data_IF_845991126492
#
_entry.id   IF_845991126492
#
_cell.length_a   1.000
_cell.length_b   1.000
_cell.length_c   1.000
_cell.angle_alpha   90.00
_cell.angle_beta   90.00
_cell.angle_gamma   90.00
#
_symmetry.space_group_name_H-M   'P 1'
#
loop_
_entity.id
_entity.type
_entity.pdbx_description
1 polymer ?
#
# COMPACT_ATOMS: atom_id res chain seq x y z
N UNK A 1 23.41 -31.87 37.76
CA UNK A 1 23.34 -30.47 37.06
C UNK A 1 23.45 -29.76 35.76
N UNK A 2 23.30 -30.87 34.87
CA UNK A 2 23.57 -30.65 33.22
C UNK A 2 22.44 -31.16 32.57
N UNK A 3 20.78 -31.41 33.19
CA UNK A 3 19.50 -31.41 32.01
C UNK A 3 19.00 -30.44 32.33
N UNK A 4 19.17 -29.38 33.37
CA UNK A 4 17.85 -28.56 33.26
C UNK A 4 17.75 -27.47 32.41
N UNK A 5 19.24 -27.15 31.66
CA UNK A 5 19.27 -26.36 30.80
C UNK A 5 18.58 -25.99 29.51
N UNK A 6 18.54 -27.59 29.29
CA UNK A 6 18.16 -28.08 27.76
C UNK A 6 16.16 -27.37 27.55
N UNK A 7 15.72 -27.72 28.75
CA UNK A 7 14.37 -27.59 29.01
C UNK A 7 14.02 -25.99 29.01
N UNK A 8 14.36 -25.16 28.50
CA UNK A 8 13.86 -23.80 28.83
C UNK A 8 13.98 -23.13 27.80
N UNK A 9 14.67 -23.63 26.34
CA UNK A 9 14.83 -23.05 25.56
C UNK A 9 13.91 -23.76 24.51
N UNK A 10 13.15 -24.94 24.80
CA UNK A 10 11.65 -25.37 24.37
C UNK A 10 10.59 -24.32 24.26
N UNK A 11 10.61 -23.91 25.73
CA UNK A 11 9.45 -22.73 25.90
C UNK A 11 9.42 -21.37 24.94
N UNK A 12 10.75 -21.06 24.72
CA UNK A 12 10.49 -19.85 23.89
C UNK A 12 10.37 -19.71 22.31
N UNK A 13 10.46 -20.81 22.12
CA UNK A 13 9.94 -21.29 20.52
C UNK A 13 8.73 -21.63 20.24
N UNK A 14 7.79 -21.67 21.39
CA UNK A 14 6.22 -22.30 21.30
C UNK A 14 5.69 -20.83 21.21
N UNK A 15 6.03 -19.31 21.40
CA UNK A 15 5.04 -18.50 21.82
C UNK A 15 5.16 -17.63 20.15
N UNK A 16 6.12 -17.86 19.77
CA UNK A 16 6.10 -17.17 18.13
C UNK A 16 5.08 -17.68 17.08
N UNK A 17 5.21 -19.29 17.23
CA UNK A 17 4.45 -20.05 16.37
C UNK A 17 3.04 -19.78 16.52
N UNK A 18 2.15 -19.40 17.82
CA UNK A 18 1.05 -19.43 18.48
C UNK A 18 0.41 -18.33 17.77
N UNK A 19 0.85 -16.60 17.40
CA UNK A 19 0.57 -15.87 17.62
C UNK A 19 0.25 -15.44 15.85
N UNK A 20 1.13 -16.25 14.75
CA UNK A 20 0.87 -16.11 13.46
C UNK A 20 -0.45 -17.47 13.02
N UNK A 21 -0.52 -17.58 13.71
CA UNK A 21 -1.61 -18.83 13.37
C UNK A 21 -2.97 -18.92 14.15
N UNK A 22 -2.92 -17.19 15.14
CA UNK A 22 -4.44 -17.10 15.83
C UNK A 22 -4.45 -15.88 14.64
N UNK A 23 -3.76 -14.86 14.25
CA UNK A 23 -4.18 -13.96 13.16
C UNK A 23 -4.74 -14.75 12.22
N UNK A 24 -3.98 -15.27 11.37
CA UNK A 24 -4.86 -16.39 10.40
C UNK A 24 -5.91 -16.90 10.44
N UNK A 25 -6.58 -17.69 11.58
CA UNK A 25 -7.77 -18.27 11.83
C UNK A 25 -8.67 -16.93 11.95
N UNK A 26 -8.21 -15.45 12.86
CA UNK A 26 -9.12 -14.70 12.68
C UNK A 26 -9.54 -14.07 11.38
N UNK A 27 -8.59 -13.98 10.34
CA UNK A 27 -8.98 -13.32 9.19
C UNK A 27 -9.77 -14.58 8.42
N UNK A 28 -9.63 -15.74 8.47
CA UNK A 28 -10.48 -16.78 8.19
C UNK A 28 -11.79 -16.57 8.16
N UNK A 29 -12.24 -16.68 9.95
CA UNK A 29 -13.17 -16.52 10.24
C UNK A 29 -14.11 -15.30 10.06
N UNK A 30 -13.23 -13.81 10.11
CA UNK A 30 -13.99 -12.63 9.28
C UNK A 30 -14.68 -12.59 7.94
N UNK A 31 -13.23 -13.40 7.19
CA UNK A 31 -13.82 -13.66 5.70
C UNK A 31 -14.70 -14.03 5.30
N UNK A 32 -15.22 -15.26 6.03
CA UNK A 32 -15.95 -16.57 6.17
C UNK A 32 -17.32 -15.83 6.13
N UNK A 33 -17.88 -14.51 7.42
CA UNK A 33 -18.54 -14.06 7.89
C UNK A 33 -18.81 -12.81 6.45
N UNK A 34 -18.30 -12.72 5.81
CA UNK A 34 -18.18 -11.26 4.73
C UNK A 34 -19.28 -11.53 3.26
N UNK A 35 -20.11 -11.02 3.07
CA UNK A 35 -20.55 -10.92 1.85
C UNK A 35 -19.66 -10.38 0.33
N UNK A 36 -19.92 -10.49 -0.70
CA UNK A 36 -19.43 -9.98 -1.89
C UNK A 36 -19.49 -8.71 -1.51
N UNK A 37 -20.61 -8.15 -1.17
CA UNK A 37 -20.31 -6.39 -1.28
C UNK A 37 -18.73 -5.94 0.07
N UNK A 38 -19.05 -6.86 0.90
CA UNK A 38 -17.63 -6.33 1.62
C UNK A 38 -16.49 -6.36 1.59
N UNK A 39 -16.66 -8.01 0.63
CA UNK A 39 -15.29 -8.22 0.57
C UNK A 39 -14.58 -7.16 -1.41
N UNK A 40 -15.62 -6.68 -2.11
CA UNK A 40 -15.13 -5.76 -2.86
C UNK A 40 -14.85 -4.57 -2.27
N UNK A 41 -15.94 -3.85 -1.17
CA UNK A 41 -15.70 -2.96 -0.24
C UNK A 41 -14.30 -2.85 0.08
N UNK A 42 -13.67 -4.19 0.77
CA UNK A 42 -12.36 -3.72 1.07
C UNK A 42 -11.60 -4.04 -0.37
N UNK A 43 -11.44 -4.26 -1.07
CA UNK A 43 -10.49 -4.15 -2.40
C UNK A 43 -10.28 -2.55 -2.82
N UNK A 44 -10.96 -1.84 -1.91
CA UNK A 44 -11.38 -0.40 -2.92
C UNK A 44 -10.45 0.94 -1.86
N UNK A 45 -9.57 1.53 -1.86
CA UNK A 45 -9.08 2.54 -1.85
C UNK A 45 -9.12 4.45 -2.36
N UNK A 46 -10.08 5.04 -1.59
CA UNK A 46 -10.53 6.36 -1.92
C UNK A 46 -9.64 7.54 -1.77
N UNK A 47 -9.58 8.29 -2.67
CA UNK A 47 -9.07 9.62 -1.69
C UNK A 47 -9.57 10.51 -0.75
N UNK A 48 -9.29 11.19 0.32
CA UNK A 48 -10.12 12.31 1.40
C UNK A 48 -10.87 13.18 0.81
N UNK A 49 -10.82 13.60 -0.24
CA UNK A 49 -11.90 14.67 -1.20
C UNK A 49 -13.20 14.20 -1.18
N UNK A 50 -12.81 12.75 -1.63
CA UNK A 50 -14.21 11.98 -2.09
C UNK A 50 -15.32 12.35 -0.71
N UNK A 51 -14.87 12.01 0.21
CA UNK A 51 -15.76 12.16 1.53
C UNK A 51 -15.02 13.42 2.56
N UNK A 52 -14.93 14.19 2.08
CA UNK A 52 -14.95 16.00 2.75
C UNK A 52 -15.83 16.59 2.10
N UNK A 53 -16.43 17.97 3.06
CA UNK A 53 -16.82 18.57 2.67
C UNK A 53 -16.44 19.49 1.28
N UNK A 54 -16.71 19.87 0.33
CA UNK A 54 -16.59 20.25 -0.98
C UNK A 54 -17.16 20.68 -2.11
N UNK A 55 -17.21 21.47 -3.06
CA UNK A 55 -18.05 22.09 -4.42
C UNK A 55 -18.10 20.49 -4.89
N UNK A 56 -17.27 19.31 -5.06
CA UNK A 56 -17.08 18.41 -6.15
C UNK A 56 -16.10 17.29 -5.31
N UNK A 57 -16.19 16.15 -6.29
CA UNK A 57 -15.32 15.11 -5.91
C UNK A 57 -14.06 14.94 -6.25
N UNK A 58 -13.44 16.52 -6.80
CA UNK A 58 -12.36 16.65 -6.98
C UNK A 58 -11.36 17.58 -6.33
N UNK A 59 -12.15 18.48 -5.24
CA UNK A 59 -11.86 19.62 -4.42
C UNK A 59 -12.27 19.62 -3.53
N UNK A 60 -11.90 19.94 -2.00
CA UNK A 60 -11.94 20.39 -0.92
C UNK A 60 -12.28 21.63 -0.49
N UNK A 61 -13.43 21.83 0.39
CA UNK A 61 -13.71 23.29 1.52
C UNK A 61 -12.16 23.42 2.47
N UNK A 62 -11.85 24.15 2.97
CA UNK A 62 -11.12 24.25 3.85
C UNK A 62 -11.80 25.15 4.79
N UNK A 63 -11.57 25.03 6.31
CA UNK A 63 -10.69 23.75 7.19
C UNK A 63 -10.91 22.16 7.09
N UNK A 64 -10.66 21.18 6.64
CA UNK A 64 -11.26 20.21 6.38
C UNK A 64 -11.77 19.84 6.98
N UNK A 65 -12.97 19.16 6.65
CA UNK A 65 -14.46 18.78 7.76
C UNK A 65 -14.63 17.71 6.67
N UNK A 66 -15.59 16.65 7.94
CA UNK A 66 -15.99 15.36 6.43
C UNK A 66 -17.09 15.45 6.47
N UNK A 67 -18.26 15.31 4.75
CA UNK A 67 -19.04 14.99 4.55
C UNK A 67 -20.18 13.51 5.05
N UNK A 68 -20.18 14.13 6.03
CA UNK A 68 -21.28 12.75 6.86
C UNK A 68 -22.29 11.71 5.66
N UNK A 69 -22.58 12.66 4.50
CA UNK A 69 -23.41 12.37 3.92
C UNK A 69 -22.39 11.14 2.82
N UNK A 70 -21.61 11.71 2.09
CA UNK A 70 -20.25 11.19 1.47
C UNK A 70 -19.84 10.38 2.27
N UNK A 71 -19.37 10.12 3.35
CA UNK A 71 -18.97 9.87 4.03
C UNK A 71 -19.48 8.32 4.53
N UNK A 72 -20.54 8.14 4.90
CA UNK A 72 -21.80 7.05 5.39
C UNK A 72 -22.08 6.29 3.87
N UNK A 73 -21.99 7.12 2.43
CA UNK A 73 -22.72 6.22 1.32
C UNK A 73 -20.98 5.52 0.78
N UNK A 74 -19.82 6.12 1.19
CA UNK A 74 -18.61 5.23 1.05
C UNK A 74 -18.46 4.15 1.76
N UNK A 75 -18.55 4.22 3.30
CA UNK A 75 -18.01 3.51 4.05
C UNK A 75 -19.21 2.90 4.39
N UNK A 76 -20.46 2.86 4.62
CA UNK A 76 -21.39 1.95 5.54
C UNK A 76 -22.06 1.73 3.99
N UNK A 77 -22.38 2.24 3.59
CA UNK A 77 -23.35 1.69 1.93
C UNK A 77 -22.40 1.11 1.02
N UNK A 78 -21.59 1.30 0.16
CA UNK A 78 -20.53 0.91 -0.49
C UNK A 78 -19.27 0.28 -0.28
N UNK A 79 -19.09 -0.05 1.82
CA UNK A 79 -17.76 -0.62 2.01
C UNK A 79 -16.46 -0.76 1.97
N UNK A 80 -16.07 0.95 1.74
CA UNK A 80 -14.84 1.18 1.11
C UNK A 80 -14.07 0.68 2.50
N UNK A 81 -12.75 0.28 2.07
CA UNK A 81 -11.52 -0.52 3.20
C UNK A 81 -10.63 0.57 3.37
N UNK A 82 -10.45 1.03 2.60
CA UNK A 82 -9.10 2.09 2.90
C UNK A 82 -9.08 3.76 2.00
N UNK A 83 -8.54 4.66 2.67
CA UNK A 83 -8.50 6.02 2.59
C UNK A 83 -7.40 6.30 2.38
N UNK A 84 -7.17 7.32 1.83
CA UNK A 84 -5.80 7.72 1.41
C UNK A 84 -5.25 9.32 1.25
N UNK A 85 -4.02 9.60 1.09
CA UNK A 85 -3.87 11.56 1.12
C UNK A 85 -4.40 12.36 1.42
N UNK A 86 -4.61 13.84 1.28
CA UNK A 86 -4.83 14.92 2.46
C UNK A 86 -6.09 15.99 1.64
N UNK A 87 -6.90 16.63 1.73
CA UNK A 87 -7.23 17.53 0.67
C UNK A 87 -6.41 18.48 0.34
N UNK A 88 -6.59 18.80 -1.13
CA UNK A 88 -5.86 19.73 -1.73
C UNK A 88 -4.21 19.90 -1.46
N UNK A 89 -3.94 18.79 -1.39
CA UNK A 89 -2.40 18.53 -1.50
C UNK A 89 -1.94 19.72 0.38
N UNK A 90 -2.48 20.07 1.13
CA UNK A 90 -2.55 20.87 2.41
C UNK A 90 -2.24 20.22 3.58
N UNK A 91 -0.87 20.25 4.13
CA UNK A 91 -0.99 19.84 5.71
C UNK A 91 -2.01 19.98 6.49
N UNK A 92 -2.20 18.61 7.22
CA UNK A 92 -3.49 19.30 8.56
C UNK A 92 -2.32 18.99 9.62
N UNK A 93 -2.97 19.78 10.63
CA UNK A 93 -2.31 19.65 12.12
C UNK A 93 -3.15 18.02 12.48
N UNK A 94 -1.92 17.83 13.76
CA UNK A 94 -2.18 16.36 14.33
C UNK A 94 -3.66 16.40 14.73
N UNK A 95 -4.21 17.04 15.23
CA UNK A 95 -5.55 17.28 15.65
C UNK A 95 -6.46 16.94 14.49
N UNK A 96 -6.34 17.30 13.62
CA UNK A 96 -7.12 17.56 12.50
C UNK A 96 -7.04 15.96 11.66
N UNK A 97 -6.07 15.45 12.02
CA UNK A 97 -5.92 14.17 11.66
C UNK A 97 -6.51 13.05 12.39
N UNK A 98 -6.59 12.97 13.74
CA UNK A 98 -6.98 12.47 14.57
C UNK A 98 -8.28 12.61 14.32
N UNK A 99 -8.74 13.82 14.89
CA UNK A 99 -10.56 14.26 14.54
C UNK A 99 -11.14 13.69 13.32
N UNK A 100 -10.39 13.63 12.07
CA UNK A 100 -10.73 13.38 11.07
C UNK A 100 -11.11 11.70 10.54
N UNK A 101 -9.39 10.73 11.01
CA UNK A 101 -9.91 9.70 11.22
C UNK A 101 -10.58 8.94 12.04
N UNK A 102 -10.73 9.63 13.39
CA UNK A 102 -11.83 9.08 14.54
C UNK A 102 -13.19 9.43 13.97
N UNK A 103 -13.49 10.41 13.08
CA UNK A 103 -15.03 10.36 12.27
C UNK A 103 -14.96 9.32 11.39
N UNK A 104 -13.86 9.22 10.58
CA UNK A 104 -14.41 8.18 9.43
C UNK A 104 -14.21 6.54 10.01
N UNK A 105 -13.39 6.27 10.87
CA UNK A 105 -13.68 5.10 11.78
C UNK A 105 -14.50 4.91 12.71
N UNK A 106 -15.48 5.71 13.03
CA UNK A 106 -17.29 5.57 13.51
C UNK A 106 -17.79 5.01 12.47
N UNK A 107 -17.84 5.53 11.30
CA UNK A 107 -18.82 4.78 10.40
C UNK A 107 -18.49 3.58 10.06
N UNK A 108 -17.36 3.24 9.99
CA UNK A 108 -16.20 1.79 9.91
C UNK A 108 -17.10 0.79 10.86
N UNK A 109 -17.14 1.22 12.39
CA UNK A 109 -16.70 0.38 13.31
C UNK A 109 -18.68 0.67 13.77
N UNK A 110 -19.12 1.69 13.84
CA UNK A 110 -20.43 2.01 14.67
C UNK A 110 -21.57 1.70 14.19
N UNK A 111 -21.28 1.66 12.62
CA UNK A 111 -22.34 1.68 11.72
C UNK A 111 -22.52 0.73 10.73
N UNK A 112 -21.16 0.03 10.76
CA UNK A 112 -21.24 -1.56 9.84
C UNK A 112 -21.53 -2.82 10.54
N UNK A 113 -21.82 -4.00 9.61
CA UNK A 113 -22.44 -4.81 10.91
C UNK A 113 -20.81 -5.68 10.86
N UNK A 114 -20.19 -5.69 10.09
CA UNK A 114 -18.70 -6.45 10.18
C UNK A 114 -17.87 -5.50 10.97
N UNK A 115 -18.04 -4.48 11.21
CA UNK A 115 -16.78 -3.65 12.41
C UNK A 115 -15.98 -3.57 11.59
N UNK A 116 -15.27 -4.01 9.89
CA UNK A 116 -13.52 -3.94 9.44
C UNK A 116 -13.41 -2.47 9.86
N UNK A 117 -12.06 -2.10 10.44
CA UNK A 117 -11.49 -0.71 10.15
C UNK A 117 -10.98 -0.28 9.08
N UNK A 118 -11.10 0.87 8.64
CA UNK A 118 -10.27 1.58 7.85
C UNK A 118 -8.70 1.87 7.83
N UNK A 119 -8.43 1.52 7.05
CA UNK A 119 -6.62 1.62 6.58
C UNK A 119 -6.44 3.06 5.89
N UNK A 120 -5.90 3.50 6.82
CA UNK A 120 -5.12 4.75 6.13
C UNK A 120 -3.89 5.10 5.70
N UNK A 121 -4.27 5.38 4.58
CA UNK A 121 -2.36 5.36 3.75
C UNK A 121 -1.82 7.43 3.11
N UNK A 122 -0.61 7.40 3.24
CA UNK A 122 -0.26 8.21 3.13
C UNK A 122 1.27 8.72 1.91
N UNK A 123 1.57 9.43 1.17
CA UNK A 123 3.05 9.43 0.67
C UNK A 123 3.91 10.30 1.65
N UNK A 124 4.43 9.61 2.98
CA UNK A 124 5.40 10.54 3.55
C UNK A 124 6.56 9.70 3.01
N UNK A 125 7.25 10.17 1.90
CA UNK A 125 8.46 9.77 1.26
C UNK A 125 9.87 10.18 2.09
N UNK A 126 9.94 11.62 2.26
CA UNK A 126 10.86 12.00 2.89
C UNK A 126 10.72 12.86 4.41
N UNK A 127 9.91 12.38 5.13
CA UNK A 127 9.04 12.83 6.37
C UNK A 127 7.97 13.04 5.94
N UNK A 128 6.75 13.42 7.04
CA UNK A 128 5.60 13.19 7.23
C UNK A 128 4.87 14.31 6.84
N UNK A 129 4.96 14.74 5.43
CA UNK A 129 4.87 16.31 4.80
C UNK A 129 3.59 16.83 4.53
N UNK A 130 2.43 16.05 5.20
CA UNK A 130 0.50 16.07 5.12
C UNK A 130 0.68 16.60 6.73
N UNK A 131 1.30 16.43 7.84
CA UNK A 131 0.85 17.08 9.18
C UNK A 131 2.00 18.11 9.20
N UNK A 132 1.33 19.12 9.54
CA UNK A 132 1.30 20.57 9.81
C UNK A 132 2.99 20.31 10.95
N UNK A 133 3.74 21.08 10.85
CA UNK A 133 4.96 20.51 12.06
C UNK A 133 5.84 19.46 12.06
N UNK A 134 5.07 18.43 11.49
CA UNK A 134 6.36 17.37 11.38
C UNK A 134 7.98 17.80 10.40
N UNK A 135 8.49 16.70 10.77
CA UNK A 135 10.06 16.85 10.34
C UNK A 135 10.01 16.43 8.34
N UNK A 136 10.99 17.57 8.06
CA UNK A 136 10.87 17.39 6.90
C UNK A 136 12.61 16.86 6.36
N UNK A 137 12.71 15.92 5.21
CA UNK A 137 13.60 15.54 5.63
C UNK A 137 14.51 15.96 3.93
N UNK A 138 15.56 15.59 3.45
CA UNK A 138 15.88 15.60 2.25
C UNK A 138 14.84 14.29 1.93
N UNK A 139 15.26 14.27 0.03
CA UNK A 139 14.75 13.88 -0.30
C UNK A 139 15.62 12.05 -0.28
N UNK A 140 15.34 11.07 -0.91
CA UNK A 140 15.93 9.74 -0.70
C UNK A 140 17.36 9.78 -1.89
N UNK A 141 17.32 10.37 -3.07
CA UNK A 141 18.93 10.87 -3.88
C UNK A 141 19.66 11.18 -2.71
N UNK A 142 18.88 12.49 -1.95
CA UNK A 142 20.47 13.54 -1.22
C UNK A 142 20.57 12.59 0.25
N UNK A 143 19.38 11.55 0.51
CA UNK A 143 19.82 10.76 2.04
C UNK A 143 21.13 9.81 1.17
N UNK A 144 20.66 8.83 0.25
CA UNK A 144 21.96 8.50 -0.32
C UNK A 144 23.36 8.86 -0.62
N UNK A 145 23.17 10.02 -1.37
CA UNK A 145 24.38 11.21 -1.08
C UNK A 145 25.49 10.73 -0.07
N UNK A 146 24.65 10.65 1.26
CA UNK A 146 25.54 10.58 2.29
C UNK A 146 26.35 9.18 2.39
N UNK A 147 26.52 8.40 1.91
CA UNK A 147 27.09 7.28 1.88
C UNK A 147 26.66 6.42 3.46
N UNK A 148 25.67 6.39 3.97
CA UNK A 148 24.98 6.06 5.24
C UNK A 148 24.18 6.01 5.46
N UNK A 149 23.77 4.07 5.43
CA UNK A 149 22.23 3.95 5.25
C UNK A 149 21.23 4.35 6.78
N UNK A 150 22.15 4.28 7.72
CA UNK A 150 21.57 4.55 8.73
C UNK A 150 20.92 5.99 9.02
N UNK A 151 21.41 7.09 7.90
CA UNK A 151 20.45 7.94 7.78
C UNK A 151 19.16 7.95 7.55
N UNK A 152 18.89 6.72 6.49
CA UNK A 152 18.20 6.76 5.69
C UNK A 152 16.69 5.84 7.03
N UNK A 153 17.38 4.96 7.73
CA UNK A 153 16.73 4.22 8.97
C UNK A 153 16.11 5.68 10.01
N UNK A 154 17.35 6.43 10.74
CA UNK A 154 16.56 7.34 11.20
C UNK A 154 15.46 8.24 11.11
N UNK A 155 16.00 8.90 9.35
CA UNK A 155 14.63 9.20 8.65
C UNK A 155 13.24 8.32 8.89
N UNK A 156 13.42 7.24 8.54
CA UNK A 156 12.48 6.43 7.77
C UNK A 156 11.63 6.20 9.91
N UNK A 157 12.12 6.08 10.88
CA UNK A 157 11.67 5.76 12.18
C UNK A 157 11.05 7.25 12.55
N UNK A 158 11.61 8.49 12.35
CA UNK A 158 11.04 9.74 12.76
C UNK A 158 9.45 9.88 11.87
N UNK A 159 10.28 9.46 10.61
CA UNK A 159 9.03 9.57 9.51
C UNK A 159 7.58 8.77 9.86
N UNK A 160 7.86 7.23 10.24
CA UNK A 160 7.15 6.43 11.46
C UNK A 160 6.08 6.76 12.17
N UNK A 161 7.25 7.23 13.40
CA UNK A 161 6.30 8.15 14.67
C UNK A 161 5.23 9.29 14.23
N UNK A 162 5.97 10.23 13.43
CA UNK A 162 5.17 11.20 13.07
C UNK A 162 3.93 11.10 12.26
N UNK A 163 3.98 9.93 11.39
CA UNK A 163 2.40 9.49 10.49
C UNK A 163 1.91 8.77 11.28
N UNK A 164 2.15 8.05 12.18
CA UNK A 164 1.79 7.15 13.04
C UNK A 164 0.63 8.33 14.29
N UNK A 165 1.46 9.25 14.99
CA UNK A 165 1.32 10.39 15.66
C UNK A 165 -0.05 11.17 14.80
N UNK A 166 0.12 11.12 13.43
CA UNK A 166 -0.80 11.13 12.98
C UNK A 166 -2.25 10.47 12.42
N UNK A 167 -2.69 9.75 13.60
CA UNK A 167 -3.20 8.37 13.46
C UNK A 167 -3.28 7.49 11.92
N UNK A 168 -2.03 7.92 11.26
CA UNK A 168 -2.21 7.49 9.75
C UNK A 168 -0.85 5.91 9.92
N UNK A 169 -1.72 4.45 9.66
CA UNK A 169 -1.01 3.61 9.86
C UNK A 169 -0.23 2.77 8.83
N UNK A 170 0.05 3.34 7.78
CA UNK A 170 0.08 3.02 6.20
C UNK A 170 0.85 4.00 5.73
N UNK A 171 2.36 3.52 5.35
CA UNK A 171 3.27 4.89 4.44
C UNK A 171 3.75 3.83 2.93
N UNK A 172 3.38 5.07 2.30
CA UNK A 172 3.68 4.32 0.51
C UNK A 172 5.27 4.87 0.12
N UNK A 173 5.96 3.71 1.21
CA UNK A 173 7.70 4.32 0.86
C UNK A 173 8.43 2.90 1.42
N UNK A 174 9.04 2.72 0.68
CA UNK A 174 10.41 3.17 0.20
C UNK A 174 9.85 3.21 -1.34
N UNK A 175 11.04 4.57 -1.98
CA UNK A 175 10.84 4.27 -3.75
C UNK A 175 11.96 3.87 -3.67
N UNK A 176 12.22 2.43 -4.57
CA UNK A 176 12.67 1.25 -4.92
C UNK A 176 12.98 1.25 -6.34
N UNK A 177 12.71 1.93 -7.31
CA UNK A 177 13.30 2.38 -8.37
C UNK A 177 14.78 3.14 -8.55
N UNK A 178 15.19 2.18 -9.80
CA UNK A 178 16.92 2.83 -9.40
C UNK A 178 16.61 4.41 -11.36
N UNK A 179 16.75 5.27 -10.44
CA UNK A 179 17.20 6.37 -11.07
C UNK A 179 18.28 6.61 -11.96
N UNK A 180 17.84 6.27 -13.56
CA UNK A 180 18.66 6.17 -14.55
C UNK A 180 19.08 7.20 -15.24
N UNK A 181 17.82 7.61 -15.73
CA UNK A 181 17.98 9.10 -16.62
C UNK A 181 17.59 10.19 -15.51
N UNK A 182 18.33 11.07 -15.50
CA UNK A 182 18.14 12.60 -14.99
C UNK A 182 16.77 13.49 -15.32
N UNK A 183 16.16 12.79 -16.53
CA UNK A 183 15.24 13.50 -17.21
C UNK A 183 14.14 13.12 -16.82
N UNK A 184 13.36 11.88 -15.98
CA UNK A 184 13.01 11.37 -15.30
C UNK A 184 12.53 12.27 -14.23
N UNK A 185 11.27 13.01 -14.07
CA UNK A 185 10.19 14.24 -13.41
C UNK A 185 10.50 13.68 -11.59
N UNK A 186 10.62 12.49 -11.46
CA UNK A 186 10.55 11.41 -9.91
C UNK A 186 11.64 11.16 -10.11
N UNK A 187 13.38 11.52 -10.40
CA UNK A 187 14.51 10.72 -10.10
C UNK A 187 15.32 11.04 -8.90
N UNK A 188 14.62 12.00 -7.99
CA UNK A 188 15.08 12.78 -6.90
C UNK A 188 14.35 11.96 -5.37
N UNK A 189 13.43 10.84 -6.16
CA UNK A 189 12.29 10.15 -5.00
C UNK A 189 13.22 9.07 -4.67
N UNK A 190 14.50 8.32 -5.57
CA UNK A 190 15.35 7.33 -5.69
C UNK A 190 15.93 7.67 -4.91
N UNK A 191 17.30 6.45 -4.64
CA UNK A 191 18.45 6.44 -4.14
C UNK A 191 19.17 6.47 -4.95
N UNK A 192 19.30 6.69 -6.17
CA UNK A 192 19.83 6.83 -7.06
C UNK A 192 20.33 5.86 -8.23
N UNK A 193 21.05 5.33 -9.16
CA UNK A 193 21.05 4.56 -10.27
C UNK A 193 21.55 2.89 -9.76
N UNK A 194 22.51 2.74 -8.46
CA UNK A 194 22.96 1.77 -8.49
C UNK A 194 22.08 0.69 -7.64
N UNK A 195 21.49 -0.50 -8.16
CA UNK A 195 20.88 -1.44 -7.54
C UNK A 195 21.78 -1.69 -5.87
N UNK A 196 22.26 -1.95 -5.18
CA UNK A 196 23.21 -1.67 -3.88
C UNK A 196 22.91 -1.03 -3.44
N UNK A 197 23.37 0.28 -3.88
CA UNK A 197 22.80 1.62 -2.68
C UNK A 197 21.19 1.57 -2.64
N UNK A 198 20.44 1.37 -3.61
CA UNK A 198 18.67 0.97 -3.43
C UNK A 198 18.72 0.34 -2.46
N UNK A 199 19.01 -1.03 -2.69
CA UNK A 199 18.67 -2.30 -1.66
C UNK A 199 19.29 -1.95 -0.12
N UNK A 200 20.73 -1.55 0.44
CA UNK A 200 20.98 -1.45 1.32
C UNK A 200 19.82 -0.02 1.90
N UNK A 201 20.12 1.33 1.68
CA UNK A 201 18.79 2.11 2.15
C UNK A 201 17.52 1.93 1.75
N UNK A 202 16.90 1.39 0.88
CA UNK A 202 15.84 0.28 0.89
C UNK A 202 15.66 -0.36 2.47
N UNK A 203 16.49 -1.27 2.58
CA UNK A 203 16.52 -1.99 3.98
C UNK A 203 16.75 -1.17 5.01
N UNK A 204 16.94 -0.12 4.69
CA UNK A 204 17.56 0.39 6.71
C UNK A 204 15.42 1.18 6.62
N UNK A 205 15.00 1.81 5.59
CA UNK A 205 14.04 2.33 5.60
C UNK A 205 12.84 1.62 6.11
N UNK A 206 12.99 -0.05 5.66
CA UNK A 206 11.81 -0.76 5.92
C UNK A 206 12.11 -1.11 7.33
N UNK A 207 12.78 -1.27 7.70
CA UNK A 207 13.62 -1.53 8.96
C UNK A 207 13.04 -0.10 10.21
N UNK A 208 13.08 0.77 9.56
CA UNK A 208 12.90 2.16 10.14
C UNK A 208 11.48 2.33 10.55
N UNK A 209 10.80 2.27 9.24
CA UNK A 209 8.95 1.88 9.08
C UNK A 209 8.62 1.06 10.40
N UNK A 210 8.93 -0.39 10.24
CA UNK A 210 7.94 -1.40 11.01
C UNK A 210 8.95 -1.84 12.00
N UNK A 211 10.08 -1.17 12.66
CA UNK A 211 11.36 -1.68 12.96
C UNK A 211 11.78 -2.74 13.30
N UNK A 212 12.87 -3.10 13.95
CA UNK A 212 13.84 -3.64 13.67
C UNK A 212 13.02 -5.45 14.04
N UNK A 213 11.71 -5.88 14.74
CA UNK A 213 11.14 -6.82 14.92
C UNK A 213 10.16 -6.86 14.11
N UNK A 214 10.18 -6.33 12.85
CA UNK A 214 8.94 -5.88 11.92
C UNK A 214 7.15 -6.12 12.90
N UNK A 215 7.53 -5.79 13.63
CA UNK A 215 6.19 -5.34 14.76
C UNK A 215 5.36 -4.17 14.06
N UNK A 216 4.18 -4.09 13.05
CA UNK A 216 3.88 -2.92 12.43
C UNK A 216 2.89 -2.63 13.77
N UNK A 217 2.26 -3.68 14.74
CA UNK A 217 1.31 -2.99 16.05
C UNK A 217 1.73 -1.86 16.70
N UNK A 218 2.94 -2.24 16.50
CA UNK A 218 4.30 -1.00 17.86
C UNK A 218 3.16 0.37 17.33
N UNK A 219 2.65 0.95 18.29
CA UNK A 219 1.77 2.55 17.95
C UNK A 219 2.67 3.73 17.36
N UNK A 220 4.38 2.94 17.27
CA UNK A 220 5.30 4.11 16.80
C UNK A 220 5.40 3.69 15.28
N UNK A 221 5.28 2.55 14.89
CA UNK A 221 5.70 1.61 13.17
C UNK A 221 4.73 1.90 12.53
N UNK A 222 4.64 2.02 11.45
CA UNK A 222 3.62 1.62 9.86
C UNK A 222 3.77 0.71 8.99
N UNK A 223 3.08 0.33 8.33
CA UNK A 223 2.93 -0.37 7.24
C UNK A 223 3.86 0.41 5.99
N UNK A 224 4.54 -0.22 5.59
CA UNK A 224 5.57 0.55 4.49
C UNK A 224 5.33 0.00 3.11
N UNK A 225 5.10 0.60 2.08
CA UNK A 225 4.90 0.36 0.78
C UNK A 225 5.54 0.19 -0.01
N UNK A 226 6.78 -0.93 -0.08
CA UNK A 226 8.22 -1.04 -1.46
C UNK A 226 7.72 -0.18 -3.02
N UNK A 227 7.69 0.51 -3.72
CA UNK A 227 7.27 0.91 -4.79
C UNK A 227 8.24 1.75 -6.12
N UNK A 228 8.32 1.71 -7.03
CA UNK A 228 7.25 1.24 -7.68
C UNK A 228 7.29 -0.03 -8.21
N UNK A 229 6.96 -0.87 -7.93
CA UNK A 229 7.43 -2.41 -8.65
C UNK A 229 6.92 -2.75 -10.33
N UNK A 230 7.68 -3.03 -11.38
CA UNK A 230 9.10 -2.89 -11.48
C UNK A 230 9.31 -2.22 -12.54
N UNK A 231 10.90 -1.20 -12.52
CA UNK A 231 11.50 -0.95 -13.94
C UNK A 231 10.63 0.77 -14.13
N UNK A 232 10.11 1.15 -13.17
CA UNK A 232 9.43 2.15 -13.30
C UNK A 232 9.79 3.73 -13.83
N UNK A 233 10.91 3.93 -13.86
CA UNK A 233 11.93 5.21 -14.09
C UNK A 233 13.14 4.40 -15.45
N UNK A 234 13.15 3.08 -16.13
CA UNK A 234 13.63 3.25 -17.28
C UNK A 234 13.18 2.99 -17.88
N UNK A 235 12.51 4.45 -18.45
CA UNK A 235 11.56 4.74 -19.38
C UNK A 235 12.67 5.62 -20.87
N UNK A 236 12.53 5.29 -22.26
CA UNK A 236 13.10 5.09 -22.95
C UNK A 236 12.85 7.32 -23.12
N UNK A 237 11.79 7.56 -23.01
CA UNK A 237 11.43 8.98 -23.07
C UNK A 237 11.93 9.80 -21.96
N UNK A 238 11.92 9.29 -21.12
CA UNK A 238 12.47 10.13 -19.93
C UNK A 238 11.33 10.85 -19.07
N UNK A 239 9.72 10.39 -19.56
CA UNK A 239 8.81 11.17 -19.11
C UNK A 239 8.11 9.87 -18.31
N UNK A 240 7.51 10.87 -17.26
CA UNK A 240 6.37 10.03 -16.16
C UNK A 240 5.51 9.33 -17.23
N UNK A 241 4.77 7.67 -16.55
CA UNK A 241 4.02 6.75 -17.04
C UNK A 241 4.58 6.52 -18.82
N UNK A 242 5.38 6.16 -19.41
CA UNK A 242 5.65 6.16 -20.18
C UNK A 242 6.36 4.93 -20.40
N UNK A 243 6.58 3.99 -21.82
CA UNK A 243 7.09 2.95 -21.80
C UNK A 243 8.42 2.70 -21.39
N UNK A 244 9.16 1.40 -21.05
CA UNK A 244 10.00 0.73 -20.73
C UNK A 244 10.54 -0.11 -21.35
N UNK A 245 11.45 -0.13 -21.78
CA UNK A 245 12.20 -1.40 -23.04
C UNK A 245 13.34 -2.17 -21.90
N UNK A 246 12.86 -2.80 -20.85
CA UNK A 246 14.53 -3.36 -20.48
C UNK A 246 14.33 -5.41 -20.81
N UNK A 247 15.85 -5.85 -20.86
CA UNK A 247 16.71 -7.00 -21.26
C UNK A 247 15.92 -7.43 -19.61
N UNK A 248 15.33 -8.78 -20.30
CA UNK A 248 14.69 -10.16 -18.88
C UNK A 248 16.04 -10.17 -18.08
N UNK A 249 17.01 -10.12 -18.21
CA UNK A 249 18.38 -10.45 -17.28
C UNK A 249 18.80 -8.54 -16.80
N UNK A 250 18.61 -8.12 -17.26
CA UNK A 250 18.48 -6.70 -16.66
C UNK A 250 17.88 -6.37 -15.36
N UNK A 251 16.25 -6.36 -16.10
CA UNK A 251 15.08 -6.94 -15.22
C UNK A 251 15.16 -7.19 -14.06
N UNK A 252 16.11 -8.62 -13.87
CA UNK A 252 16.09 -9.50 -12.80
C UNK A 252 17.16 -9.28 -12.11
N UNK A 253 18.31 -8.36 -12.56
CA UNK A 253 19.59 -8.67 -12.22
C UNK A 253 19.81 -7.25 -11.19
N UNK A 254 19.52 -6.11 -12.21
CA UNK A 254 19.23 -5.05 -11.39
C UNK A 254 18.02 -4.22 -10.40
N UNK A 255 16.33 -4.68 -11.33
CA UNK A 255 14.98 -3.71 -11.17
C UNK A 255 14.48 -4.58 -9.99
N UNK A 256 15.03 -6.17 -10.15
CA UNK A 256 13.80 -6.91 -8.67
C UNK A 256 14.96 -7.05 -7.68
N UNK A 257 15.98 -7.23 -7.96
CA UNK A 257 17.01 -7.30 -6.24
C UNK A 257 16.30 -6.33 -5.56
N UNK A 258 16.41 -4.99 -5.66
CA UNK A 258 16.01 -3.98 -4.48
C UNK A 258 14.63 -4.29 -3.66
N UNK A 259 13.92 -5.07 -4.70
CA UNK A 259 12.51 -5.39 -3.95
C UNK A 259 12.33 -6.48 -3.86
N UNK A 260 13.19 -7.81 -3.82
CA UNK A 260 13.68 -8.88 -3.18
C UNK A 260 14.08 -8.39 -2.43
N UNK A 261 15.52 -7.31 -1.67
CA UNK A 261 15.81 -7.53 0.06
C UNK A 261 14.86 -6.68 0.58
N UNK A 262 13.75 -5.69 -0.26
CA UNK A 262 12.56 -5.14 0.76
C UNK A 262 11.69 -6.62 1.21
N UNK A 263 11.67 -7.42 0.52
CA UNK A 263 11.00 -8.39 0.65
C UNK A 263 11.58 -9.27 1.71
N UNK A 264 12.73 -9.20 1.67
CA UNK A 264 13.39 -10.29 2.58
C UNK A 264 13.50 -9.33 4.01
N UNK A 265 13.49 -8.53 4.19
CA UNK A 265 13.30 -6.91 5.34
C UNK A 265 12.01 -7.37 5.52
N UNK A 266 11.13 -7.88 5.14
CA UNK A 266 9.60 -8.04 5.80
C UNK A 266 8.55 -6.79 5.37
N UNK A 267 8.74 -6.06 4.27
CA UNK A 267 8.05 -5.17 3.55
C UNK A 267 6.31 -5.48 3.39
N UNK A 268 5.50 -4.66 3.87
CA UNK A 268 4.57 -5.26 3.71
C UNK A 268 3.30 -5.35 3.14
N UNK A 269 3.84 -4.18 2.11
CA UNK A 269 2.60 -3.92 1.15
C UNK A 269 3.84 -3.40 -0.73
N UNK A 270 3.29 -3.58 -1.29
CA UNK A 270 3.61 -3.21 -2.80
C UNK A 270 2.84 -2.00 -3.23
N UNK A 271 3.08 -1.34 -4.18
CA UNK A 271 3.02 -0.67 -5.38
C UNK A 271 3.12 -0.67 -6.66
N UNK A 272 2.36 -0.85 -7.32
CA UNK A 272 2.31 -1.51 -8.67
C UNK A 272 3.00 -0.61 -9.59
N UNK A 273 4.29 -0.23 -10.84
CA UNK A 273 4.55 0.32 -12.02
C UNK A 273 3.28 0.85 -12.44
N UNK A 274 3.34 1.94 -12.87
CA UNK A 274 2.34 2.93 -13.34
C UNK A 274 2.72 2.73 -15.02
N UNK A 275 3.79 2.22 -15.33
CA UNK A 275 3.91 2.10 -16.83
C UNK A 275 3.64 0.76 -17.59
N UNK A 276 4.45 0.40 -18.70
CA UNK A 276 4.47 -0.68 -19.57
C UNK A 276 6.16 -1.08 -19.22
N UNK A 277 6.40 -2.18 -18.93
CA UNK A 277 7.40 -2.86 -19.47
C UNK A 277 7.40 -3.72 -20.47
N UNK A 278 8.18 -3.68 -21.35
CA UNK A 278 8.54 -4.51 -23.18
C UNK A 278 7.05 -4.93 -23.61
N UNK A 279 6.09 -3.24 -23.75
CA UNK A 279 4.96 -3.37 -24.25
C UNK A 279 3.89 -3.90 -23.02
N UNK A 280 3.59 -4.50 -21.92
CA UNK A 280 3.16 -5.00 -21.48
C UNK A 280 2.60 -4.31 -20.42
N UNK A 281 1.39 -3.34 -19.76
CA UNK A 281 1.05 -2.83 -18.64
C UNK A 281 1.65 -3.71 -17.25
N UNK A 282 2.54 -3.15 -16.56
CA UNK A 282 2.78 -3.90 -15.22
C UNK A 282 1.52 -4.25 -14.71
N UNK A 283 -0.05 -3.74 -14.89
CA UNK A 283 -1.53 -3.93 -14.24
C UNK A 283 -1.86 -4.88 -14.62
N UNK A 284 -1.60 -5.44 -15.56
CA UNK A 284 -2.04 -6.46 -16.55
C UNK A 284 -1.14 -7.62 -16.38
N UNK A 285 0.25 -7.54 -15.94
CA UNK A 285 1.07 -9.21 -16.56
C UNK A 285 1.27 -9.83 -15.25
N UNK A 286 0.09 -10.66 -15.35
CA UNK A 286 0.17 -11.65 -14.49
C UNK A 286 1.17 -12.36 -14.35
N UNK A 287 2.41 -12.50 -15.12
CA UNK A 287 3.65 -12.98 -15.07
C UNK A 287 4.47 -12.18 -14.20
N UNK A 288 4.77 -11.03 -14.13
CA UNK A 288 5.18 -10.15 -13.01
C UNK A 288 4.58 -10.45 -11.42
N UNK A 289 3.63 -10.22 -11.29
CA UNK A 289 2.89 -9.84 -10.42
C UNK A 289 2.39 -11.59 -9.52
N UNK A 290 2.20 -12.77 -10.65
CA UNK A 290 2.12 -13.81 -9.82
C UNK A 290 3.39 -14.88 -10.13
N UNK A 291 3.74 -14.96 -11.52
CA UNK A 291 5.25 -15.66 -11.43
C UNK A 291 6.13 -15.36 -10.38
N UNK A 292 6.92 -13.84 -10.87
CA UNK A 292 7.76 -13.31 -10.57
C UNK A 292 7.45 -13.08 -8.60
N UNK A 293 6.68 -12.05 -8.69
CA UNK A 293 6.74 -11.42 -7.17
C UNK A 293 6.05 -12.26 -5.94
N UNK A 294 4.82 -13.79 -6.53
CA UNK A 294 3.92 -13.90 -5.43
C UNK A 294 5.40 -15.30 -5.32
N UNK A 295 5.70 -16.36 -6.44
CA UNK A 295 5.91 -17.60 -6.32
C UNK A 295 7.16 -17.60 -6.41
N UNK A 296 8.19 -16.94 -6.91
CA UNK A 296 9.82 -16.78 -7.32
C UNK A 296 10.24 -15.73 -5.80
N UNK A 297 9.96 -14.53 -5.51
CA UNK A 297 9.76 -13.59 -4.78
C UNK A 297 9.34 -14.00 -3.59
N UNK A 298 8.28 -14.70 -3.38
CA UNK A 298 7.71 -15.16 -2.11
C UNK A 298 6.74 -14.33 -1.66
N UNK A 299 6.74 -12.64 -2.17
CA UNK A 299 5.73 -11.90 -1.35
C UNK A 299 4.49 -12.32 -1.12
N UNK A 300 4.05 -12.20 0.28
CA UNK A 300 2.67 -12.72 0.94
C UNK A 300 1.96 -11.15 1.39
N UNK A 301 2.68 -9.70 1.38
CA UNK A 301 1.57 -8.58 1.48
C UNK A 301 1.24 -8.35 0.49
N UNK A 302 0.28 -7.11 0.57
CA UNK A 302 -1.00 -6.84 -0.58
C UNK A 302 0.00 -6.18 -1.15
N UNK A 303 -0.66 -6.53 -2.31
CA UNK A 303 -0.26 -5.68 -3.99
C UNK A 303 -1.57 -4.39 -4.09
N UNK A 304 -0.86 -3.47 -4.37
CA UNK A 304 -1.85 -2.10 -4.08
C UNK A 304 -1.49 -1.23 -5.72
N UNK A 305 -2.05 -0.57 -5.88
CA UNK A 305 -1.96 -0.38 -7.71
C UNK A 305 -1.71 0.87 -7.59
N UNK A 306 -1.00 1.66 -8.16
CA UNK A 306 -0.83 3.26 -8.08
C UNK A 306 -2.04 4.60 -8.83
N UNK A 307 -2.54 5.53 -8.72
CA UNK A 307 -2.94 6.07 -8.62
C UNK A 307 -3.97 5.80 -10.29
N UNK A 308 -5.48 5.88 -10.20
CA UNK A 308 -6.05 5.25 -11.43
C UNK A 308 -5.29 3.66 -12.12
N UNK A 309 -4.75 3.38 -11.93
CA UNK A 309 -3.59 2.62 -12.79
C UNK A 309 -4.80 1.87 -13.83
N UNK A 310 -6.22 1.02 -12.78
CA UNK A 310 -6.84 0.05 -13.56
C UNK A 310 -7.85 0.63 -14.34
N UNK A 311 -8.14 1.73 -14.57
CA UNK A 311 -8.62 3.02 -15.91
C UNK A 311 -8.06 3.15 -16.55
N UNK A 312 -6.29 3.18 -16.79
CA UNK A 312 -5.55 3.47 -17.45
C UNK A 312 -5.25 2.49 -18.54
N UNK A 313 -5.32 1.44 -17.98
CA UNK A 313 -5.33 -0.08 -19.03
C UNK A 313 -6.77 -0.04 -20.03
N UNK A 314 -7.97 0.61 -19.91
CA UNK A 314 -8.38 1.54 -20.89
C UNK A 314 -8.14 2.67 -21.83
N UNK A 315 -8.21 3.63 -21.10
CA UNK A 315 -7.86 4.77 -21.05
C UNK A 315 -6.75 5.23 -21.94
N UNK A 316 -5.93 4.69 -21.35
CA UNK A 316 -4.41 4.99 -22.06
C UNK A 316 -3.78 4.01 -22.67
N UNK A 317 -3.26 3.02 -21.80
CA UNK A 317 -2.81 2.05 -22.77
C UNK A 317 -3.44 0.62 -23.91
N UNK A 318 -4.66 1.12 -23.89
CA UNK A 318 -5.63 0.69 -24.78
C UNK A 318 -5.67 -0.97 -24.77
N UNK A 319 -5.13 -1.72 -24.02
CA UNK A 319 -5.19 -3.43 -23.89
C UNK A 319 -6.36 -3.79 -23.18
N UNK A 320 -7.51 -2.86 -22.76
CA UNK A 320 -8.95 -3.44 -22.36
C UNK A 320 -10.16 -2.81 -23.39
N UNK A 321 -11.04 -3.22 -23.57
CA UNK A 321 -12.31 -2.39 -24.58
C UNK A 321 -13.17 -1.49 -23.97
N UNK A 322 -13.10 -2.00 -22.89
CA UNK A 322 -14.41 -1.17 -21.32
C UNK A 322 -13.19 -0.96 -20.16
N UNK A 323 -13.70 -0.06 -19.46
CA UNK A 323 -13.48 -0.19 -17.89
C UNK A 323 -13.46 -1.23 -16.71
N UNK A 324 -15.20 -2.20 -17.42
CA UNK A 324 -15.02 -2.90 -16.85
C UNK A 324 -13.93 -4.68 -16.88
N UNK A 325 -13.69 -4.28 -18.35
CA UNK A 325 -12.74 -5.13 -19.12
C UNK A 325 -11.08 -5.09 -18.32
N UNK A 326 -10.63 -3.80 -17.82
CA UNK A 326 -9.47 -3.07 -17.30
C UNK A 326 -9.58 -4.00 -15.97
N UNK A 327 -11.00 -3.96 -15.43
CA UNK A 327 -10.86 -4.33 -13.82
C UNK A 327 -10.39 -5.78 -14.06
N UNK A 328 -11.47 -6.54 -15.04
CA UNK A 328 -10.80 -8.19 -15.09
C UNK A 328 -9.31 -7.97 -15.13
N UNK A 329 -8.84 -7.75 -16.01
CA UNK A 329 -7.43 -7.96 -16.31
C UNK A 329 -7.04 -7.78 -15.08
N UNK A 330 -6.83 -6.48 -14.31
CA UNK A 330 -5.84 -6.59 -13.61
C UNK A 330 -6.28 -7.11 -12.39
N UNK A 331 -6.93 -7.43 -11.51
CA UNK A 331 -7.81 -8.57 -10.73
C UNK A 331 -7.46 -9.75 -10.55
N UNK A 332 -7.58 -10.40 -12.01
CA UNK A 332 -6.81 -11.45 -12.25
C UNK A 332 -5.04 -11.53 -12.60
N UNK A 333 -4.43 -10.33 -12.99
CA UNK A 333 -3.38 -10.42 -13.25
C UNK A 333 -2.74 -10.17 -11.25
N UNK A 334 -3.27 -10.39 -10.36
CA UNK A 334 -2.71 -10.02 -8.92
C UNK A 334 -2.64 -9.04 -7.92
N UNK A 335 -3.93 -8.23 -8.69
CA UNK A 335 -3.84 -6.72 -7.82
C UNK A 335 -5.31 -6.84 -7.22
N UNK A 336 -4.46 -7.04 -5.66
CA UNK A 336 -5.39 -7.18 -4.31
C UNK A 336 -6.26 -5.68 -3.76
N UNK A 337 -5.50 -4.54 -4.41
CA UNK A 337 -6.21 -3.03 -3.53
C UNK A 337 -6.04 -2.32 -4.75
N UNK A 338 -7.23 -1.64 -5.22
CA UNK A 338 -7.53 -0.94 -6.31
C UNK A 338 -7.32 1.16 -5.79
N UNK A 339 -6.24 1.75 -5.96
CA UNK A 339 -6.66 3.24 -5.80
C UNK A 339 -7.71 3.53 -6.73
N UNK A 340 -8.44 3.70 -6.12
CA UNK A 340 -9.82 4.77 -7.34
C UNK A 340 -10.02 5.62 -6.56
N UNK A 341 -9.38 6.85 -6.86
CA UNK A 341 -9.63 7.84 -5.70
C UNK A 341 -10.89 8.44 -5.85
N UNK A 342 -11.75 8.39 -7.02
CA UNK A 342 -12.51 9.08 -7.67
C UNK A 342 -14.11 8.37 -7.44
N UNK A 343 -14.13 7.49 -8.54
CA UNK A 343 -14.73 6.70 -9.23
C UNK A 343 -15.24 4.89 -8.46
N UNK A 344 -14.88 5.06 -6.86
CA UNK A 344 -15.19 4.41 -6.66
C UNK A 344 -16.60 3.18 -6.52
N UNK A 345 -17.67 3.93 -6.73
CA UNK A 345 -19.04 3.44 -7.57
C UNK A 345 -18.79 2.25 -8.46
N UNK A 346 -18.19 2.84 -9.31
CA UNK A 346 -18.27 2.23 -10.60
C UNK A 346 -16.99 0.91 -10.46
N UNK A 347 -16.14 1.64 -10.03
CA UNK A 347 -15.29 -0.17 -9.59
C UNK A 347 -16.16 -1.41 -8.84
N UNK A 348 -16.59 -1.02 -7.76
CA UNK A 348 -17.38 -1.74 -6.75
C UNK A 348 -18.32 -2.59 -7.51
N UNK A 349 -19.14 -1.87 -8.37
CA UNK A 349 -20.27 -1.99 -9.44
C UNK A 349 -19.69 -3.56 -10.49
N UNK A 350 -18.66 -2.91 -11.18
CA UNK A 350 -18.26 -3.87 -12.21
C UNK A 350 -17.43 -4.80 -11.64
N UNK A 351 -16.49 -4.95 -10.51
CA UNK A 351 -15.79 -6.00 -9.93
C UNK A 351 -16.89 -7.18 -9.15
N UNK A 352 -18.07 -6.57 -9.19
CA UNK A 352 -19.14 -7.40 -8.21
C UNK A 352 -19.72 -8.30 -9.18
N UNK A 353 -20.10 -7.21 -10.36
CA UNK A 353 -20.92 -8.09 -11.36
C UNK A 353 -20.02 -8.85 -12.03
N UNK A 354 -18.73 -8.65 -11.97
CA UNK A 354 -17.87 -9.60 -12.81
C UNK A 354 -17.58 -11.05 -12.51
N UNK A 355 -17.61 -10.58 -10.67
CA UNK A 355 -17.73 -12.27 -10.07
C UNK A 355 -19.08 -12.95 -10.09
N UNK A 356 -20.20 -12.20 -10.32
CA UNK A 356 -21.24 -12.88 -10.60
C UNK A 356 -21.61 -12.97 -12.21
N UNK A 357 -20.74 -12.99 -12.57
CA UNK A 357 -20.64 -13.14 -14.56
C UNK A 357 -19.60 -15.02 -14.30
N UNK A 358 -18.85 -15.16 -12.95
CA UNK A 358 -17.52 -15.65 -13.15
C UNK A 358 -16.43 -15.21 -14.08
N UNK A 359 -16.46 -14.06 -14.34
CA UNK A 359 -15.17 -13.76 -14.93
C UNK A 359 -14.07 -13.45 -13.92
N UNK A 360 -14.15 -13.02 -12.83
CA UNK A 360 -13.10 -13.61 -11.39
C UNK A 360 -13.59 -14.20 -10.82
N UNK A 361 -12.98 -14.85 -10.52
CA UNK A 361 -13.42 -16.00 -9.22
C UNK A 361 -13.61 -15.59 -7.70
N UNK A 362 -14.77 -16.16 -7.38
CA UNK A 362 -14.67 -15.59 -5.86
C UNK A 362 -13.51 -15.90 -5.14
N UNK A 363 -13.00 -17.12 -4.91
CA UNK A 363 -11.27 -17.46 -4.28
C UNK A 363 -10.11 -16.41 -4.67
N UNK A 364 -10.16 -15.47 -5.60
CA UNK A 364 -9.42 -14.71 -6.62
C UNK A 364 -9.81 -13.49 -5.40
N UNK A 365 -10.96 -12.95 -5.40
CA UNK A 365 -11.48 -12.14 -4.26
C UNK A 365 -10.85 -12.22 -2.78
N UNK A 366 -11.22 -13.67 -2.47
CA UNK A 366 -10.73 -14.23 -1.26
C UNK A 366 -9.58 -13.72 -1.08
N UNK A 367 -8.54 -14.53 -1.38
CA UNK A 367 -7.29 -14.33 -1.79
C UNK A 367 -6.82 -12.95 -1.34
N UNK A 368 -7.26 -11.83 -2.20
CA UNK A 368 -7.07 -10.19 -1.67
C UNK A 368 -7.71 -10.10 -0.37
N UNK A 369 -8.69 -9.95 -0.33
CA UNK A 369 -9.53 -9.54 1.17
C UNK A 369 -8.55 -10.72 2.16
N UNK A 370 -8.20 -11.54 1.86
CA UNK A 370 -7.52 -12.00 3.41
C UNK A 370 -6.17 -11.67 3.42
N UNK A 371 -4.99 -10.86 2.56
CA UNK A 371 -4.17 -9.95 2.82
C UNK A 371 -4.40 -8.71 3.22
N UNK A 372 -5.10 -8.38 2.66
CA UNK A 372 -5.83 -6.86 3.59
C UNK A 372 -6.29 -6.98 4.91
N UNK A 373 -7.09 -7.90 5.12
CA UNK A 373 -7.49 -7.88 6.38
C UNK A 373 -6.13 -8.54 7.65
N UNK A 374 -5.64 -9.34 6.44
CA UNK A 374 -4.17 -10.19 7.49
C UNK A 374 -3.49 -8.51 7.79
N UNK A 375 -3.09 -7.45 6.79
CA UNK A 375 -2.37 -5.96 7.45
C UNK A 375 -3.24 -5.42 8.29
N UNK A 376 -4.36 -5.33 8.10
CA UNK A 376 -5.30 -4.77 9.11
C UNK A 376 -4.89 -4.83 10.67
N UNK A 377 -5.10 -6.44 11.07
CA UNK A 377 -4.99 -7.32 11.76
C UNK A 377 -3.48 -7.10 12.33
N UNK A 378 -2.36 -7.07 11.68
CA UNK A 378 -1.08 -7.01 12.13
C UNK A 378 -0.64 -5.44 12.56
N UNK A 379 -1.80 -4.48 12.00
CA UNK A 379 -1.10 -3.00 12.38
C UNK A 379 -2.29 -2.67 13.74
N UNK A 380 -3.28 -3.42 14.49
CA UNK A 380 -3.84 -3.88 15.31
C UNK A 380 -5.21 -2.97 15.57
N UNK A 381 -5.40 -2.69 14.15
CA UNK A 381 -6.34 -1.53 13.63
C UNK A 381 -8.00 -2.13 14.05
N UNK A 382 -7.78 -3.20 14.44
CA UNK A 382 -9.21 -4.19 15.46
C UNK A 382 -9.47 -3.55 16.83
N UNK A 383 -8.53 -3.74 17.32
CA UNK A 383 -8.59 -2.97 18.91
C UNK A 383 -7.97 -1.57 19.01
N UNK A 384 -7.08 -1.09 18.40
CA UNK A 384 -6.52 0.58 18.21
C UNK A 384 -6.88 1.15 17.02
N UNK A 385 -8.13 1.42 16.22
CA UNK A 385 -8.41 2.06 14.93
C UNK A 385 -7.68 3.12 15.04
N UNK A 386 -7.40 4.30 15.72
CA UNK A 386 -6.83 5.51 15.96
C UNK A 386 -6.00 5.53 16.71
N UNK A 387 -4.67 6.01 16.66
CA UNK A 387 -3.99 6.23 17.60
C UNK A 387 -3.38 7.34 18.05
#
# INVERSE_FOLDING_TARGET
MKYLFILFLFLISCNQTKEFSDIDKEVDDILKSMTLDEKVGQMTQINLTVIAKGPNKWSSSFPLEIDHKKTKKAIVDYKVGSVLNTINNTAQKPKVWFKTISDIQSYAIDSTKMKIPIIYGIDAIHGTTYTDGATMFPQQITTAASWNPENAYNMALVCAYETRASSIPWNFSPVLDLGLDPRFPRQFETFGEDPLIVERFGDAMIKGYQGDKNDISNKYNVAACMKHFVGYQAVISGKDRTPAYIPNNVLSEYHIEPFKKAIESGAKTIMINSGLINGVPVHADYNLMINVLRNKLGFQGVILTDWEDIRKLHDRDKVAKTQKEAIKIAINAGIDMSMVPYEYEHFIKNLKSLVEEGEVSIERIDDAVKRILKLKLELDLFNNPVT
#
